data_IF_852047934089
#
_entry.id   IF_852047934089
#
_cell.length_a   1.000
_cell.length_b   1.000
_cell.length_c   1.000
_cell.angle_alpha   90.00
_cell.angle_beta   90.00
_cell.angle_gamma   90.00
#
_symmetry.space_group_name_H-M   'P 1'
#
loop_
_entity.id
_entity.type
_entity.pdbx_description
1 polymer ?
#
# COMPACT_ATOMS: atom_id res chain seq x y z
N UNK A 1 15.87 16.06 82.05
CA UNK A 1 15.85 14.77 82.51
C UNK A 1 15.12 14.49 80.63
N UNK A 2 15.84 13.65 79.63
CA UNK A 2 15.71 13.05 78.71
C UNK A 2 14.53 13.25 77.29
N UNK A 3 15.35 13.10 75.96
CA UNK A 3 15.94 12.28 75.37
C UNK A 3 15.95 12.55 74.33
N UNK A 4 16.78 12.53 73.36
CA UNK A 4 16.93 12.10 71.77
C UNK A 4 15.86 12.14 70.78
N UNK A 5 16.51 12.93 69.14
CA UNK A 5 16.23 11.97 67.92
C UNK A 5 16.05 13.66 67.15
N UNK A 6 16.95 14.00 66.13
CA UNK A 6 17.44 13.35 64.88
C UNK A 6 16.44 13.82 63.72
N UNK A 7 16.10 14.55 62.64
CA UNK A 7 16.27 14.15 61.60
C UNK A 7 16.18 15.72 60.46
N UNK A 8 17.62 15.56 60.15
CA UNK A 8 17.44 16.36 58.68
C UNK A 8 16.50 16.25 57.45
N UNK A 9 15.98 16.97 57.17
CA UNK A 9 15.15 16.90 55.90
C UNK A 9 15.73 17.57 54.92
N UNK A 10 16.91 17.74 53.91
CA UNK A 10 17.09 18.30 53.02
C UNK A 10 15.74 18.31 52.17
N UNK A 11 15.26 19.76 51.84
CA UNK A 11 14.40 20.05 50.97
C UNK A 11 15.53 20.59 49.37
N UNK A 12 15.28 19.37 48.78
CA UNK A 12 15.27 19.73 47.35
C UNK A 12 14.38 19.75 46.94
N UNK A 13 14.10 20.99 46.04
CA UNK A 13 13.44 21.30 44.95
C UNK A 13 13.84 20.59 43.50
N UNK A 14 13.41 19.76 43.19
CA UNK A 14 13.36 18.83 42.14
C UNK A 14 12.18 19.69 41.49
N UNK A 15 12.98 20.69 40.43
CA UNK A 15 12.70 20.87 38.87
C UNK A 15 11.97 20.34 38.05
N UNK A 16 11.12 19.63 38.21
CA UNK A 16 10.49 18.65 36.75
C UNK A 16 9.92 19.39 35.90
N UNK A 17 10.89 19.75 34.93
CA UNK A 17 11.38 19.67 33.17
C UNK A 17 9.80 19.33 32.88
N UNK A 18 8.73 19.72 32.10
CA UNK A 18 7.87 19.50 31.57
C UNK A 18 8.48 18.95 30.05
N UNK A 19 8.76 17.22 29.95
CA UNK A 19 9.06 16.57 28.92
C UNK A 19 7.92 16.82 27.79
N UNK A 20 8.41 18.08 27.23
CA UNK A 20 7.52 18.27 25.70
C UNK A 20 8.03 16.71 24.38
N UNK A 21 6.73 16.11 24.86
CA UNK A 21 7.18 14.96 23.80
C UNK A 21 6.78 15.54 22.43
N UNK A 22 7.78 15.64 21.92
CA UNK A 22 8.17 15.98 20.37
C UNK A 22 7.28 14.79 19.59
N UNK A 23 6.36 15.39 19.59
CA UNK A 23 5.21 14.31 18.22
C UNK A 23 6.75 14.41 17.30
N UNK A 24 6.84 12.84 17.82
CA UNK A 24 8.10 12.86 15.90
C UNK A 24 7.10 12.73 14.98
N UNK A 25 6.78 13.53 14.10
CA UNK A 25 6.40 13.52 12.59
C UNK A 25 7.08 12.65 12.07
N UNK A 26 6.68 11.25 12.04
CA UNK A 26 6.63 10.15 11.43
C UNK A 26 7.12 10.68 9.70
N UNK A 27 7.79 9.74 9.02
CA UNK A 27 7.86 10.49 7.69
C UNK A 27 6.63 10.51 7.15
N UNK A 28 6.53 11.35 5.72
CA UNK A 28 5.25 11.76 5.63
C UNK A 28 4.48 10.18 4.73
N UNK A 29 3.71 9.91 4.41
CA UNK A 29 2.70 8.80 4.51
C UNK A 29 3.07 8.91 3.05
N UNK A 30 3.58 7.27 2.28
CA UNK A 30 3.78 7.22 0.80
C UNK A 30 2.85 8.03 -0.11
N UNK A 31 3.15 8.61 -1.24
CA UNK A 31 1.54 8.85 -1.95
C UNK A 31 2.06 8.35 -3.23
N UNK A 32 0.90 7.65 -3.80
CA UNK A 32 0.90 6.94 -5.09
C UNK A 32 -0.25 7.06 -5.52
N UNK A 33 -0.20 7.22 -7.17
CA UNK A 33 -1.78 7.29 -8.27
C UNK A 33 -1.74 5.69 -8.45
N UNK A 34 -2.90 5.38 -8.19
CA UNK A 34 -3.20 4.01 -8.30
C UNK A 34 -4.54 3.79 -9.41
N UNK A 35 -4.16 3.21 -10.04
CA UNK A 35 -5.57 2.85 -11.12
C UNK A 35 -5.56 1.47 -10.85
N UNK A 36 -6.85 0.74 -10.80
CA UNK A 36 -7.07 -0.72 -10.75
C UNK A 36 -8.37 -1.05 -11.61
N UNK A 37 -7.41 -1.77 -12.96
CA UNK A 37 -8.43 -2.18 -13.87
C UNK A 37 -8.27 -3.71 -13.90
N UNK A 38 -9.71 -4.47 -14.28
CA UNK A 38 -9.46 -5.70 -13.70
C UNK A 38 -10.52 -6.32 -15.34
N UNK A 39 -9.75 -7.78 -15.41
CA UNK A 39 -10.16 -8.19 -16.32
C UNK A 39 -11.86 -8.18 -15.98
N UNK A 40 -12.29 -8.81 -17.55
CA UNK A 40 -13.90 -8.08 -17.49
C UNK A 40 -14.51 -9.77 -17.14
N UNK A 41 -13.90 -11.28 -17.08
CA UNK A 41 -14.35 -12.41 -16.76
C UNK A 41 -14.48 -12.24 -14.96
N UNK A 42 -13.82 -11.09 -14.17
CA UNK A 42 -13.93 -11.02 -12.83
C UNK A 42 -15.40 -10.27 -12.87
N UNK A 43 -16.45 -11.44 -12.20
CA UNK A 43 -17.69 -10.58 -12.03
C UNK A 43 -17.84 -8.93 -10.59
N UNK A 44 -19.18 -8.61 -10.64
CA UNK A 44 -18.75 -7.29 -9.96
C UNK A 44 -18.22 -7.66 -8.26
N UNK A 45 -18.51 -8.48 -7.49
CA UNK A 45 -18.17 -8.84 -6.37
C UNK A 45 -17.04 -9.21 -6.35
N UNK A 46 -16.28 -9.78 -7.05
CA UNK A 46 -14.73 -10.39 -7.26
C UNK A 46 -14.14 -8.93 -7.69
N UNK A 47 -14.12 -7.91 -8.21
CA UNK A 47 -13.70 -6.80 -8.45
C UNK A 47 -13.91 -5.42 -7.31
N UNK A 48 -15.14 -5.36 -6.83
CA UNK A 48 -15.66 -5.01 -4.87
C UNK A 48 -14.73 -5.62 -4.44
N UNK A 49 -13.82 -6.77 -4.37
CA UNK A 49 -13.28 -7.54 -3.43
C UNK A 49 -11.73 -6.88 -3.63
N UNK A 50 -11.34 -6.64 -4.96
CA UNK A 50 -9.89 -6.58 -5.26
C UNK A 50 -9.58 -4.80 -4.41
N UNK A 51 -10.71 -4.06 -4.97
CA UNK A 51 -10.60 -2.38 -4.87
C UNK A 51 -11.06 -2.30 -3.13
N UNK A 52 -12.06 -3.26 -2.21
CA UNK A 52 -11.37 -3.17 -1.46
C UNK A 52 -9.95 -3.91 -0.56
N UNK A 53 -9.30 -4.72 -0.79
CA UNK A 53 -8.36 -5.04 -0.87
C UNK A 53 -7.02 -3.41 -0.94
N UNK A 54 -6.86 -2.77 -2.14
CA UNK A 54 -6.51 -2.13 -2.23
C UNK A 54 -6.59 -0.53 -1.38
N UNK A 55 -7.94 -0.08 -1.35
CA UNK A 55 -8.05 0.41 -0.37
C UNK A 55 -7.66 0.07 1.56
N UNK A 56 -8.36 -1.52 1.33
CA UNK A 56 -7.55 -1.84 3.13
C UNK A 56 -5.82 -1.15 3.31
N UNK A 57 -4.85 -1.53 2.10
CA UNK A 57 -4.14 -0.74 2.02
C UNK A 57 -3.81 -0.03 2.42
N UNK A 58 -4.68 1.27 1.74
CA UNK A 58 -4.11 2.74 1.85
C UNK A 58 -4.86 3.15 3.19
N UNK A 59 -6.22 2.83 3.58
CA UNK A 59 -6.50 3.26 4.94
C UNK A 59 -5.43 2.78 6.35
N UNK A 60 -4.93 1.96 6.15
CA UNK A 60 -4.03 1.80 7.36
C UNK A 60 -4.78 1.27 8.61
N UNK A 61 -4.35 0.45 9.26
CA UNK A 61 -4.09 -0.11 10.86
C UNK A 61 -3.54 0.67 11.54
N UNK A 62 -3.52 0.07 12.82
CA UNK A 62 -2.88 0.96 13.74
C UNK A 62 -1.66 1.86 13.87
N UNK A 63 -0.81 1.05 12.86
CA UNK A 63 0.39 1.79 12.33
C UNK A 63 0.55 2.36 11.08
N UNK A 64 -0.50 2.96 10.58
CA UNK A 64 -1.38 3.27 9.13
C UNK A 64 -0.74 2.93 8.08
N UNK A 65 -1.69 3.23 7.11
CA UNK A 65 -1.56 3.00 5.52
C UNK A 65 0.06 2.22 4.79
N UNK A 66 -0.32 1.57 3.60
CA UNK A 66 0.82 1.15 3.46
C UNK A 66 1.56 2.89 2.63
N UNK A 67 0.34 3.38 2.10
CA UNK A 67 0.37 4.28 1.23
C UNK A 67 -1.19 5.12 1.16
N UNK A 68 -0.45 6.61 0.81
CA UNK A 68 -2.14 7.18 0.60
C UNK A 68 -2.18 7.19 -0.83
N UNK A 69 -3.55 6.66 -1.47
CA UNK A 69 -3.64 6.85 -2.93
C UNK A 69 -4.27 8.02 -3.49
N UNK A 70 -3.64 8.16 -4.14
CA UNK A 70 -4.07 9.69 -5.12
C UNK A 70 -5.03 9.48 -6.46
N UNK A 71 -5.76 10.57 -7.21
CA UNK A 71 -6.13 10.50 -8.33
C UNK A 71 -5.23 10.15 -9.35
N UNK A 72 -5.36 9.06 -9.93
CA UNK A 72 -5.01 9.20 -11.29
C UNK A 72 -5.13 10.40 -13.03
N UNK A 73 -6.35 10.43 -12.67
CA UNK A 73 -6.98 11.05 -14.23
C UNK A 73 -6.55 9.97 -15.10
N UNK A 74 -6.19 8.78 -15.09
CA UNK A 74 -6.32 7.94 -16.14
C UNK A 74 -7.73 7.42 -16.65
N UNK A 75 -7.59 7.05 -17.78
CA UNK A 75 -8.65 6.37 -18.59
C UNK A 75 -8.97 4.50 -18.57
N UNK A 76 -9.76 4.54 -17.20
CA UNK A 76 -9.80 3.17 -17.02
C UNK A 76 -9.97 2.07 -18.23
N UNK A 77 -10.52 2.41 -19.15
CA UNK A 77 -11.30 1.48 -20.00
C UNK A 77 -10.43 1.09 -20.96
N UNK A 78 -9.29 1.66 -21.26
CA UNK A 78 -8.18 1.57 -22.14
C UNK A 78 -7.18 0.62 -21.79
N UNK A 79 -6.90 0.59 -19.78
CA UNK A 79 -6.30 -0.16 -19.12
C UNK A 79 -7.41 -1.40 -19.01
N UNK A 80 -8.42 -1.65 -18.80
CA UNK A 80 -9.21 -2.67 -19.29
C UNK A 80 -8.57 -3.50 -20.40
N UNK A 81 -9.11 -2.90 -21.28
CA UNK A 81 -8.22 -3.65 -22.87
C UNK A 81 -7.24 -4.73 -22.52
N UNK A 82 -6.31 -4.37 -21.73
CA UNK A 82 -4.83 -4.67 -21.91
C UNK A 82 -4.80 -6.23 -21.21
N UNK A 83 -5.94 -5.99 -20.15
CA UNK A 83 -6.09 -7.56 -19.72
C UNK A 83 -7.32 -8.35 -20.56
N UNK A 84 -7.69 -8.18 -21.62
CA UNK A 84 -8.76 -8.50 -22.17
C UNK A 84 -8.18 -9.26 -23.51
N UNK A 85 -7.13 -8.56 -24.57
CA UNK A 85 -6.74 -8.69 -25.59
C UNK A 85 -5.29 -8.79 -26.09
N UNK A 86 -4.43 -8.32 -25.13
CA UNK A 86 -2.89 -8.48 -25.21
C UNK A 86 -2.42 -9.70 -24.67
N UNK A 87 -2.02 -9.92 -25.81
CA UNK A 87 -0.52 -11.21 -25.70
C UNK A 87 0.33 -10.72 -24.35
N UNK A 88 0.76 -9.73 -24.08
CA UNK A 88 1.54 -9.29 -23.39
C UNK A 88 0.96 -7.92 -22.62
N UNK A 89 0.35 -8.16 -21.35
CA UNK A 89 -0.66 -7.43 -20.39
C UNK A 89 0.24 -6.25 -19.99
N UNK A 90 1.68 -6.72 -19.72
CA UNK A 90 2.71 -5.27 -19.13
C UNK A 90 2.92 -4.87 -20.05
N UNK A 91 3.51 -4.80 -21.07
CA UNK A 91 3.78 -4.01 -22.62
C UNK A 91 2.69 -3.00 -22.93
N UNK A 92 1.38 -3.63 -22.93
CA UNK A 92 0.01 -3.09 -22.92
C UNK A 92 0.02 -1.97 -22.24
N UNK A 93 0.19 -2.26 -20.52
CA UNK A 93 -0.43 -1.32 -19.95
C UNK A 93 0.84 0.16 -19.75
N UNK A 94 2.05 -0.55 -20.23
CA UNK A 94 3.21 0.70 -19.84
C UNK A 94 3.15 0.83 -20.65
N UNK A 95 2.58 1.02 -21.95
CA UNK A 95 2.36 1.57 -23.36
C UNK A 95 1.35 2.53 -22.98
N UNK A 96 0.16 2.02 -22.82
CA UNK A 96 -1.11 2.84 -21.94
C UNK A 96 -0.58 4.00 -21.16
N UNK A 97 0.23 3.80 -20.15
CA UNK A 97 0.54 4.83 -19.09
C UNK A 97 1.45 6.02 -19.97
N UNK A 98 2.28 5.92 -21.20
CA UNK A 98 2.97 6.36 -21.76
C UNK A 98 1.66 7.41 -22.59
N UNK A 99 1.09 6.82 -23.01
CA UNK A 99 0.03 7.27 -24.09
C UNK A 99 -0.68 8.15 -23.27
N UNK A 100 -1.50 8.22 -22.49
CA UNK A 100 -1.90 9.17 -21.55
C UNK A 100 -1.21 9.91 -20.41
N UNK A 101 0.74 10.02 -21.04
CA UNK A 101 0.69 11.23 -20.22
C UNK A 101 1.26 10.80 -18.72
N UNK A 102 1.29 9.88 -17.96
CA UNK A 102 1.17 9.35 -16.45
C UNK A 102 2.74 9.89 -16.21
N UNK A 103 2.51 10.41 -15.14
CA UNK A 103 3.70 11.02 -14.57
C UNK A 103 4.26 10.61 -12.92
N UNK A 104 5.14 11.08 -12.38
CA UNK A 104 5.19 10.52 -11.40
C UNK A 104 5.21 8.87 -10.66
N UNK A 105 5.18 8.69 -9.34
CA UNK A 105 4.48 7.67 -8.75
C UNK A 105 3.08 6.63 -9.38
N UNK A 106 2.66 6.94 -10.63
CA UNK A 106 1.40 6.59 -11.03
C UNK A 106 1.49 5.14 -11.64
N UNK A 107 1.02 3.94 -10.32
CA UNK A 107 0.88 2.38 -10.99
C UNK A 107 -0.56 2.36 -11.61
N UNK A 108 -0.23 1.02 -12.42
CA UNK A 108 -1.55 0.26 -13.06
C UNK A 108 -1.45 -0.70 -12.18
N UNK A 109 -3.12 -1.06 -11.36
CA UNK A 109 -2.97 -2.56 -10.98
C UNK A 109 -3.80 -3.14 -11.98
N UNK A 110 -3.43 -4.21 -12.56
CA UNK A 110 -4.13 -4.90 -13.21
C UNK A 110 -4.77 -6.39 -12.90
N UNK A 111 -5.77 -6.48 -12.02
CA UNK A 111 -6.56 -7.52 -11.62
C UNK A 111 -6.93 -8.88 -12.14
N UNK A 112 -6.80 -9.87 -11.49
CA UNK A 112 -7.78 -10.93 -12.19
C UNK A 112 -7.68 -12.11 -11.05
N UNK A 113 -8.37 -13.53 -11.94
CA UNK A 113 -8.44 -14.67 -10.73
C UNK A 113 -9.52 -13.84 -9.53
N UNK A 114 -9.74 -14.92 -8.52
CA UNK A 114 -11.00 -14.51 -7.59
C UNK A 114 -10.19 -15.34 -6.18
N UNK A 115 -10.61 -15.11 -4.97
CA UNK A 115 -10.49 -15.59 -3.79
C UNK A 115 -9.39 -15.98 -3.18
N UNK A 116 -8.73 -17.36 -3.31
CA UNK A 116 -7.49 -18.14 -3.45
C UNK A 116 -6.59 -17.56 -4.26
N UNK A 117 -7.45 -17.24 -5.30
CA UNK A 117 -6.49 -17.74 -6.38
C UNK A 117 -6.18 -15.91 -7.56
N UNK A 118 -7.02 -15.35 -6.55
CA UNK A 118 -6.12 -13.86 -7.06
C UNK A 118 -5.12 -13.44 -7.24
N UNK A 119 -4.93 -12.63 -8.29
CA UNK A 119 -3.67 -12.14 -8.80
C UNK A 119 -3.30 -10.58 -9.35
N UNK A 120 -2.35 -10.07 -9.35
CA UNK A 120 -2.37 -8.73 -9.42
C UNK A 120 -1.37 -8.54 -10.04
N UNK A 121 -1.22 -8.06 -11.69
CA UNK A 121 0.40 -7.01 -12.17
C UNK A 121 -0.01 -5.89 -11.61
N UNK A 122 1.07 -5.29 -10.89
CA UNK A 122 1.56 -3.74 -10.92
C UNK A 122 2.86 -3.43 -11.66
N UNK A 123 1.70 -2.12 -12.72
CA UNK A 123 3.05 -1.59 -13.54
C UNK A 123 3.02 -0.22 -13.60
N UNK A 124 4.30 0.38 -13.36
CA UNK A 124 4.68 1.83 -12.85
C UNK A 124 4.77 2.66 -14.35
N UNK A 125 5.29 3.86 -14.42
CA UNK A 125 5.77 4.49 -15.25
C UNK A 125 6.75 4.55 -15.91
N UNK A 126 7.89 3.51 -15.16
CA UNK A 126 9.05 3.30 -15.40
C UNK A 126 9.20 1.99 -16.76
N UNK A 127 10.45 2.33 -17.89
CA UNK A 127 10.43 1.60 -18.66
C UNK A 127 10.71 0.08 -18.71
N UNK A 128 10.88 -0.29 -17.31
CA UNK A 128 11.26 -1.66 -17.18
C UNK A 128 10.69 -1.83 -15.64
N UNK A 129 10.31 -2.94 -15.26
CA UNK A 129 10.26 -3.79 -14.25
C UNK A 129 11.86 -3.46 -13.06
N UNK A 130 11.46 -2.96 -12.17
CA UNK A 130 12.41 -3.20 -11.31
C UNK A 130 12.50 -4.60 -10.54
N UNK A 131 11.61 -5.19 -9.90
CA UNK A 131 11.83 -6.39 -9.54
C UNK A 131 10.38 -7.08 -9.99
N UNK A 132 10.31 -7.59 -11.26
CA UNK A 132 9.33 -8.17 -12.14
C UNK A 132 8.49 -9.50 -11.26
N UNK A 133 9.63 -10.62 -10.51
CA UNK A 133 8.86 -11.58 -9.49
C UNK A 133 8.07 -10.60 -8.02
N UNK A 134 8.13 -9.34 -7.36
CA UNK A 134 7.23 -8.83 -7.05
C UNK A 134 6.25 -8.15 -7.19
N UNK A 135 6.43 -7.95 -8.98
CA UNK A 135 5.16 -6.79 -9.76
C UNK A 135 4.26 -7.86 -10.02
N UNK A 136 4.40 -9.05 -10.34
CA UNK A 136 3.18 -9.97 -10.43
C UNK A 136 3.22 -11.28 -9.63
N UNK A 137 2.35 -10.93 -8.86
CA UNK A 137 1.42 -11.67 -7.79
C UNK A 137 0.79 -12.64 -7.87
N UNK A 138 0.51 -13.75 -7.32
CA UNK A 138 -1.00 -14.68 -6.79
C UNK A 138 -0.75 -14.63 -5.39
N UNK A 139 -2.17 -14.36 -4.99
CA UNK A 139 -1.91 -14.50 -2.94
C UNK A 139 -3.47 -14.11 -3.17
N UNK A 140 -4.21 -14.97 -1.29
CA UNK A 140 -5.08 -15.16 -1.43
C UNK A 140 -5.65 -13.73 -0.48
N UNK A 141 -6.92 -13.39 -1.76
CA UNK A 141 -7.72 -12.18 -1.44
C UNK A 141 -8.65 -12.48 -0.30
N UNK A 142 -9.05 -13.52 0.29
CA UNK A 142 -9.73 -13.80 0.85
C UNK A 142 -9.00 -13.84 2.51
N UNK A 143 -7.68 -14.22 2.33
CA UNK A 143 -6.85 -14.52 4.07
C UNK A 143 -6.57 -12.56 3.83
N UNK A 144 -6.14 -12.17 3.04
CA UNK A 144 -5.90 -10.53 3.07
C UNK A 144 -6.62 -9.58 3.68
N UNK A 145 -8.06 -10.13 3.56
CA UNK A 145 -9.20 -8.85 3.78
C UNK A 145 -10.14 -9.59 5.28
N UNK A 146 -9.66 -11.25 5.03
CA UNK A 146 -9.98 -11.49 6.27
C UNK A 146 -9.07 -11.05 7.92
N UNK A 147 -10.03 -10.64 8.98
CA UNK A 147 -9.48 -9.50 10.26
C UNK A 147 -8.41 -11.03 10.95
N UNK A 148 -9.31 -12.19 11.28
CA UNK A 148 -8.83 -13.33 11.77
C UNK A 148 -7.69 -14.15 10.79
N UNK A 149 -7.55 -14.03 10.07
CA UNK A 149 -6.86 -14.71 9.28
C UNK A 149 -4.93 -14.82 9.55
N UNK A 150 -4.59 -15.76 9.84
CA UNK A 150 -2.87 -15.91 10.36
C UNK A 150 -2.50 -15.42 9.31
N UNK A 151 -2.80 -15.47 8.17
CA UNK A 151 -2.08 -15.39 6.15
C UNK A 151 -2.09 -13.38 6.05
N UNK A 152 -2.87 -12.94 7.19
CA UNK A 152 -3.31 -11.82 6.84
C UNK A 152 -2.41 -10.44 6.27
N UNK A 153 -1.17 -10.31 7.55
CA UNK A 153 -0.13 -9.55 7.18
C UNK A 153 0.68 -9.83 5.72
N UNK A 154 0.87 -11.71 5.56
CA UNK A 154 1.73 -11.77 4.80
C UNK A 154 1.06 -11.20 3.30
N UNK A 155 0.04 -11.93 2.99
CA UNK A 155 -1.01 -11.38 1.83
C UNK A 155 -1.05 -9.66 1.42
N UNK A 156 -1.35 -9.00 2.72
CA UNK A 156 -1.48 -7.04 2.62
C UNK A 156 0.46 -7.10 2.47
N UNK A 157 1.45 -7.85 2.73
CA UNK A 157 2.80 -7.00 2.42
C UNK A 157 2.50 -7.32 1.18
N UNK A 158 2.66 -8.64 0.35
CA UNK A 158 2.77 -9.13 -0.96
C UNK A 158 1.86 -8.33 -1.94
N UNK A 159 0.93 -7.89 -1.72
CA UNK A 159 0.01 -6.67 -2.45
C UNK A 159 0.54 -5.50 -2.46
N UNK A 160 0.88 -5.11 -1.12
CA UNK A 160 1.27 -3.96 -0.76
C UNK A 160 2.91 -3.49 -1.75
N UNK A 161 3.79 -4.50 -1.70
CA UNK A 161 4.98 -4.70 -2.29
C UNK A 161 4.72 -4.88 -4.01
N UNK A 162 3.92 -5.13 -4.92
CA UNK A 162 3.66 -5.35 -5.32
C UNK A 162 3.47 -3.73 -6.44
N UNK A 163 2.61 -3.03 -5.25
CA UNK A 163 2.78 -1.53 -6.00
C UNK A 163 3.62 -0.73 -5.30
N UNK A 164 4.39 -1.11 -4.47
CA UNK A 164 5.46 -0.03 -4.05
C UNK A 164 6.49 -0.38 -4.73
N UNK A 165 7.06 -1.00 -5.33
CA UNK A 165 7.87 -2.35 -6.16
C UNK A 165 7.38 -1.37 -7.77
N UNK A 166 6.34 -1.33 -8.31
CA UNK A 166 6.08 -0.41 -9.51
C UNK A 166 6.18 1.01 -8.97
N UNK A 167 6.03 1.34 -7.61
CA UNK A 167 6.30 2.90 -7.63
C UNK A 167 7.67 2.98 -7.82
N UNK A 168 8.73 2.24 -7.37
CA UNK A 168 9.89 2.48 -7.83
C UNK A 168 10.48 2.51 -9.05
N UNK A 169 9.13 2.38 -9.76
CA UNK A 169 10.31 1.94 -11.60
C UNK A 169 9.25 3.57 -11.77
N UNK A 170 8.64 4.45 -11.01
CA UNK A 170 8.09 5.99 -11.53
C UNK A 170 8.91 7.12 -11.10
N UNK A 171 10.28 6.77 -10.16
CA UNK A 171 11.11 7.45 -9.82
C UNK A 171 10.98 7.69 -8.00
N UNK A 172 10.21 6.73 -7.44
CA UNK A 172 9.80 6.73 -6.20
C UNK A 172 11.43 6.53 -5.34
#
# INVERSE_FOLDING_TARGET
>A
MRLLILLSALVACGLAAPEAAMAQAGPPPLRVKVLLASSPHLDAAARARHDAMLQSLSAGGPSGGWFEILPTGLDLAEFEHCTISAQDTRTCASRQLAEQGATGATIVVLAGGEGERASWICVGTGARPTSPERQAIRFDLNAGLDTASPKRMETRAAAAGCITSAGAESGW
#
